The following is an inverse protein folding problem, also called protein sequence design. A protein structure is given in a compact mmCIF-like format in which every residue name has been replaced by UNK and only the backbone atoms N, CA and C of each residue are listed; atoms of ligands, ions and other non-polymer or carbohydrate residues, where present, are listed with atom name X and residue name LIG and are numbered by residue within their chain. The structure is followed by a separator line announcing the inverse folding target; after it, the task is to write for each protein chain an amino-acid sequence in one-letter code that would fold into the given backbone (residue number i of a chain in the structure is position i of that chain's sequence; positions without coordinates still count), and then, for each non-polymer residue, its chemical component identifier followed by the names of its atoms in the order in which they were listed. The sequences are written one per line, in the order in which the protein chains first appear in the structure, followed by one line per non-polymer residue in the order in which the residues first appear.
data_IF_740214950934
#
_entry.id   IF_740214950934
#
_cell.length_a   1.000
_cell.length_b   1.000
_cell.length_c   1.000
_cell.angle_alpha   90.00
_cell.angle_beta   90.00
_cell.angle_gamma   90.00
#
_symmetry.space_group_name_H-M   'P 1'
#
loop_
_entity.id
_entity.type
_entity.pdbx_description
1 polymer ?
#
# COMPACT_ATOMS: atom_id res chain seq x y z
N UNK A 1 2.29 -8.11 -10.23
CA UNK A 1 3.72 -7.97 -9.31
C UNK A 1 4.80 -8.72 -10.14
N UNK A 2 6.04 -7.93 -9.90
CA UNK A 2 7.23 -8.99 -10.01
C UNK A 2 7.28 -10.28 -9.78
N UNK A 3 7.48 -11.40 -10.41
CA UNK A 3 8.12 -13.04 -9.98
C UNK A 3 9.23 -12.89 -9.04
N UNK A 4 10.56 -12.57 -9.99
CA UNK A 4 11.63 -12.80 -9.82
C UNK A 4 11.74 -11.63 -8.75
N UNK A 5 11.65 -10.52 -8.49
CA UNK A 5 11.38 -9.05 -7.66
C UNK A 5 11.05 -10.17 -5.90
N UNK A 6 9.99 -10.56 -5.90
CA UNK A 6 9.12 -11.29 -5.09
C UNK A 6 10.05 -12.25 -4.10
N UNK A 7 10.83 -13.23 -5.38
CA UNK A 7 11.58 -14.37 -4.90
C UNK A 7 12.60 -13.80 -4.40
N UNK A 8 13.47 -12.22 -5.09
CA UNK A 8 14.59 -11.83 -4.54
C UNK A 8 14.47 -11.58 -2.86
N UNK A 9 12.82 -10.47 -2.61
CA UNK A 9 12.76 -9.80 -1.53
C UNK A 9 12.47 -11.16 -0.58
N UNK A 10 11.94 -12.10 -0.80
CA UNK A 10 11.79 -13.40 0.03
C UNK A 10 13.15 -13.80 0.63
N UNK A 11 14.14 -14.40 -0.32
CA UNK A 11 15.23 -14.31 0.75
C UNK A 11 15.99 -13.01 0.96
N UNK A 12 16.11 -11.65 0.70
CA UNK A 12 16.42 -10.34 1.49
C UNK A 12 15.76 -10.68 3.26
N UNK A 13 14.37 -10.88 3.25
CA UNK A 13 14.22 -11.04 4.32
C UNK A 13 14.42 -11.94 5.30
N UNK A 14 14.11 -13.53 4.73
CA UNK A 14 14.29 -14.47 5.47
C UNK A 14 15.49 -15.66 4.57
N UNK A 15 16.57 -15.36 4.59
CA UNK A 15 17.95 -16.73 3.60
C UNK A 15 17.58 -17.56 3.94
N UNK A 16 16.95 -18.00 5.01
CA UNK A 16 16.81 -19.68 5.33
C UNK A 16 14.87 -19.77 4.85
N UNK A 17 14.64 -19.13 3.81
CA UNK A 17 13.54 -19.26 3.53
C UNK A 17 12.70 -20.47 2.55
N UNK A 18 12.48 -22.17 3.04
CA UNK A 18 11.98 -22.38 2.34
C UNK A 18 11.45 -22.83 0.53
N UNK A 19 11.35 -23.55 -0.37
CA UNK A 19 10.32 -23.54 -1.18
C UNK A 19 8.39 -23.77 -0.79
N UNK A 20 8.64 -24.71 0.07
CA UNK A 20 7.36 -24.72 0.82
C UNK A 20 6.53 -23.10 0.92
N UNK A 21 7.87 -22.23 1.91
CA UNK A 21 7.02 -21.04 2.60
C UNK A 21 7.03 -20.18 1.47
N UNK A 22 7.50 -19.99 0.34
CA UNK A 22 7.85 -19.53 -0.94
C UNK A 22 6.53 -19.76 -1.60
N UNK A 23 6.26 -21.08 -2.00
CA UNK A 23 4.93 -21.12 -2.60
C UNK A 23 3.30 -20.72 -1.45
N UNK A 24 3.10 -20.69 -0.46
CA UNK A 24 2.69 -20.11 0.48
C UNK A 24 2.62 -18.90 0.65
N UNK A 25 3.59 -17.86 0.93
CA UNK A 25 3.76 -16.33 0.62
C UNK A 25 3.31 -15.41 -0.54
N UNK A 26 3.57 -16.15 -1.62
CA UNK A 26 3.17 -15.99 -3.02
C UNK A 26 2.51 -16.33 -3.54
N UNK A 27 1.59 -17.24 -3.26
CA UNK A 27 0.34 -18.25 -3.50
C UNK A 27 -0.01 -18.63 -4.85
N UNK A 28 1.71 -19.21 -5.21
CA UNK A 28 2.25 -19.93 -6.15
C UNK A 28 2.10 -21.49 -5.99
N UNK A 29 2.23 -22.38 -7.42
CA UNK A 29 2.52 -23.91 -6.52
C UNK A 29 3.68 -24.10 -6.59
N UNK A 30 4.14 -25.10 -6.24
CA UNK A 30 5.46 -25.46 -5.69
C UNK A 30 6.40 -26.01 -7.25
N UNK A 31 5.78 -26.35 -8.15
CA UNK A 31 6.19 -25.99 -9.44
C UNK A 31 6.73 -24.97 -10.22
N UNK A 32 5.57 -24.24 -10.23
CA UNK A 32 5.73 -22.54 -10.29
C UNK A 32 7.12 -21.92 -9.23
N UNK A 33 7.14 -22.11 -8.17
CA UNK A 33 8.41 -22.09 -7.22
C UNK A 33 9.37 -22.02 -7.52
N UNK A 34 9.46 -23.79 -8.22
CA UNK A 34 10.67 -24.60 -8.92
C UNK A 34 11.66 -23.43 -10.00
N UNK A 35 10.39 -23.40 -10.90
CA UNK A 35 10.45 -23.07 -12.14
C UNK A 35 11.28 -21.31 -12.06
N UNK A 36 11.07 -20.66 -10.80
CA UNK A 36 11.03 -19.56 -10.82
C UNK A 36 12.83 -19.43 -9.99
N UNK A 37 12.85 -20.49 -9.39
CA UNK A 37 14.26 -20.32 -8.11
C UNK A 37 15.07 -20.79 -9.57
N UNK A 38 14.90 -21.65 -10.55
CA UNK A 38 15.65 -21.94 -11.49
C UNK A 38 15.96 -20.99 -12.45
N UNK A 39 15.19 -20.18 -12.94
CA UNK A 39 15.49 -19.24 -13.84
C UNK A 39 16.17 -17.27 -13.01
N UNK A 40 16.03 -17.71 -10.99
CA UNK A 40 17.13 -16.67 -10.96
C UNK A 40 18.34 -17.42 -10.72
N UNK A 41 18.33 -18.44 -10.54
CA UNK A 41 19.68 -18.83 -10.73
C UNK A 41 20.67 -18.65 -12.12
N UNK A 42 20.10 -19.08 -13.25
CA UNK A 42 20.24 -18.59 -14.40
C UNK A 42 20.68 -17.22 -14.61
N UNK A 43 19.69 -16.13 -14.11
CA UNK A 43 19.92 -14.65 -14.24
C UNK A 43 21.76 -14.57 -13.47
N UNK A 44 22.01 -15.50 -12.34
CA UNK A 44 22.64 -14.76 -11.31
C UNK A 44 22.13 -14.06 -10.27
N UNK A 45 20.38 -13.91 -9.87
CA UNK A 45 19.93 -13.13 -8.54
C UNK A 45 20.07 -14.68 -7.58
N UNK A 46 20.04 -15.63 -7.74
CA UNK A 46 20.21 -16.38 -6.57
C UNK A 46 21.80 -17.26 -6.68
N UNK A 47 22.20 -17.89 -5.87
CA UNK A 47 23.28 -18.98 -6.27
C UNK A 47 22.94 -20.14 -5.09
N UNK A 48 23.44 -21.51 -5.52
CA UNK A 48 23.45 -22.54 -4.42
C UNK A 48 24.91 -22.37 -3.37
N UNK A 49 24.75 -22.29 -2.29
CA UNK A 49 25.45 -22.97 -1.61
C UNK A 49 26.15 -24.36 -1.58
N UNK A 50 27.17 -24.57 -2.32
CA UNK A 50 27.88 -25.73 -2.25
C UNK A 50 28.08 -26.78 -0.67
N UNK A 51 28.11 -26.18 0.42
CA UNK A 51 28.17 -27.11 1.31
C UNK A 51 26.63 -27.29 2.44
N UNK A 52 25.99 -26.55 1.79
CA UNK A 52 24.80 -26.34 2.28
C UNK A 52 23.52 -26.90 1.51
N UNK A 53 23.93 -26.57 0.37
CA UNK A 53 22.68 -26.54 -1.24
C UNK A 53 21.45 -26.15 -0.87
N UNK A 54 21.42 -24.78 0.37
CA UNK A 54 20.52 -23.59 0.06
C UNK A 54 21.01 -22.54 -0.74
N UNK A 55 19.77 -21.86 -0.83
CA UNK A 55 19.61 -20.96 -2.02
C UNK A 55 20.31 -19.72 -1.16
N UNK A 56 21.43 -18.57 -1.84
CA UNK A 56 21.61 -17.87 -1.49
C UNK A 56 21.45 -16.41 -2.22
N UNK A 57 21.28 -15.64 -1.37
CA UNK A 57 20.63 -13.99 -2.67
C UNK A 57 22.35 -13.70 -2.92
N UNK A 58 22.29 -12.93 -4.42
CA UNK A 58 23.45 -12.53 -4.98
C UNK A 58 23.38 -10.80 -4.75
N UNK A 59 24.98 -10.33 -4.68
CA UNK A 59 24.69 -9.12 -5.13
C UNK A 59 23.75 -8.40 -6.74
N UNK A 60 24.05 -9.26 -7.35
CA UNK A 60 23.06 -8.99 -8.76
C UNK A 60 21.93 -8.97 -8.48
N UNK A 61 21.23 -9.93 -6.99
CA UNK A 61 20.15 -10.24 -7.12
C UNK A 61 19.68 -9.34 -6.29
N UNK A 62 20.39 -8.57 -5.46
CA UNK A 62 20.15 -7.41 -4.44
C UNK A 62 20.12 -6.09 -5.49
N UNK A 63 21.07 -5.98 -6.29
CA UNK A 63 20.97 -4.38 -7.40
C UNK A 63 19.70 -4.97 -8.15
N UNK A 64 18.99 -6.40 -8.71
CA UNK A 64 18.02 -6.52 -9.03
C UNK A 64 16.83 -5.76 -8.09
N UNK A 65 16.42 -5.78 -6.54
CA UNK A 65 15.77 -5.42 -5.85
C UNK A 65 15.81 -3.73 -5.51
N UNK A 66 16.83 -3.20 -6.02
CA UNK A 66 16.64 -2.11 -5.97
C UNK A 66 16.08 -0.73 -6.79
N UNK A 67 15.54 -1.63 -7.57
CA UNK A 67 14.10 -0.66 -8.60
C UNK A 67 13.07 -1.13 -7.95
N UNK A 68 12.79 -1.80 -6.77
CA UNK A 68 11.61 -1.95 -6.16
C UNK A 68 11.21 -1.49 -4.79
N UNK A 69 12.83 -0.77 -4.14
CA UNK A 69 12.99 -0.13 -3.23
C UNK A 69 11.86 0.55 -2.69
N UNK A 70 11.28 0.80 -1.82
CA UNK A 70 10.37 2.05 -1.50
C UNK A 70 10.96 3.40 -0.91
N UNK A 71 10.25 4.47 -1.75
CA UNK A 71 10.91 5.51 -1.46
C UNK A 71 10.06 6.43 -0.48
N UNK A 72 9.43 6.37 0.07
CA UNK A 72 8.61 6.38 1.30
C UNK A 72 7.31 6.22 1.29
N UNK A 73 6.44 7.36 2.30
CA UNK A 73 4.62 6.97 2.20
C UNK A 73 3.85 8.63 2.37
N UNK A 74 2.91 8.67 1.78
CA UNK A 74 2.09 9.46 2.41
C UNK A 74 1.09 8.81 2.85
N UNK A 75 0.41 9.84 4.10
CA UNK A 75 -0.84 9.04 4.82
C UNK A 75 -1.57 10.83 5.18
N UNK A 76 -2.85 9.91 4.71
CA UNK A 76 -4.25 10.55 4.46
C UNK A 76 -4.64 11.09 5.63
N UNK A 77 -4.77 12.26 6.14
CA UNK A 77 -5.09 12.27 7.41
C UNK A 77 -6.09 14.39 7.62
N UNK A 78 -6.83 14.13 6.42
CA UNK A 78 -7.25 15.54 6.07
C UNK A 78 -8.89 15.51 6.57
N UNK A 79 -9.69 14.79 6.51
CA UNK A 79 -10.79 14.08 6.65
C UNK A 79 -11.46 14.81 7.90
N UNK A 80 -12.59 15.44 7.75
CA UNK A 80 -13.21 15.70 9.38
C UNK A 80 -13.60 14.20 10.18
N UNK A 81 -13.15 13.42 9.64
CA UNK A 81 -13.99 12.17 10.75
C UNK A 81 -15.57 12.10 11.18
N UNK A 82 -16.50 12.78 10.33
CA UNK A 82 -17.72 12.50 11.03
C UNK A 82 -19.01 11.57 11.07
N UNK A 83 -18.34 10.50 10.72
CA UNK A 83 -19.18 9.33 11.37
C UNK A 83 -18.26 9.32 12.53
N UNK A 84 -17.59 9.65 13.50
CA UNK A 84 -17.19 9.62 14.75
C UNK A 84 -17.71 10.50 15.98
N UNK A 85 -18.34 11.53 15.28
CA UNK A 85 -19.22 12.24 16.37
C UNK A 85 -19.26 11.90 17.27
N UNK A 86 -19.12 12.63 18.67
CA UNK A 86 -18.53 13.87 18.97
C UNK A 86 -17.31 13.73 19.40
N UNK A 87 -16.35 12.46 19.16
CA UNK A 87 -14.86 12.66 19.35
C UNK A 87 -14.12 13.09 18.67
N UNK A 88 -14.27 13.49 16.90
CA UNK A 88 -13.72 13.99 16.14
C UNK A 88 -14.00 15.48 16.43
N UNK A 89 -14.70 15.38 17.21
CA UNK A 89 -14.77 17.35 17.37
C UNK A 89 -13.52 18.41 17.95
N UNK A 90 -12.46 17.02 18.81
CA UNK A 90 -11.51 17.96 19.56
C UNK A 90 -10.05 16.60 18.61
N UNK A 91 -10.56 15.69 18.50
CA UNK A 91 -9.32 14.85 17.95
C UNK A 91 -9.53 14.44 16.29
N UNK A 92 -8.77 14.52 15.50
CA UNK A 92 -8.55 14.29 14.00
C UNK A 92 -8.99 12.76 14.29
N UNK A 93 -9.42 11.87 13.81
CA UNK A 93 -9.75 10.59 13.01
C UNK A 93 -8.59 9.39 13.50
N UNK A 94 -7.28 10.01 13.34
CA UNK A 94 -6.10 8.77 12.99
C UNK A 94 -5.14 9.61 14.16
N UNK A 95 -5.76 10.43 15.26
CA UNK A 95 -4.84 10.30 16.76
C UNK A 95 -5.86 9.48 17.64
N UNK A 96 -7.06 8.80 16.65
CA UNK A 96 -7.83 8.42 18.08
C UNK A 96 -7.21 7.14 18.75
N UNK A 97 -7.05 6.61 19.72
CA UNK A 97 -6.63 5.52 20.37
C UNK A 97 -7.00 4.44 20.18
N UNK A 98 -6.62 3.37 19.85
CA UNK A 98 -7.03 1.90 19.60
C UNK A 98 -5.82 1.10 20.08
N UNK A 99 -6.47 0.27 21.17
CA UNK A 99 -5.75 -0.89 21.89
C UNK A 99 -4.21 0.08 22.65
N UNK A 100 -4.45 1.40 22.89
CA UNK A 100 -3.94 1.97 24.31
C UNK A 100 -2.37 2.88 23.20
N UNK A 101 -2.79 2.83 21.59
CA UNK A 101 -1.63 3.43 20.40
C UNK A 101 -2.74 4.41 19.60
N UNK A 102 -2.26 5.54 18.98
CA UNK A 102 -2.54 6.31 18.22
C UNK A 102 -2.87 5.40 16.56
N UNK A 103 -3.20 5.55 15.78
CA UNK A 103 -3.37 5.03 14.62
C UNK A 103 -2.43 5.52 13.89
N UNK A 104 -2.17 6.79 13.84
CA UNK A 104 -1.52 7.36 12.66
C UNK A 104 0.30 6.76 13.41
N UNK A 105 0.24 6.76 14.44
CA UNK A 105 1.75 6.93 15.27
C UNK A 105 2.18 5.39 15.29
N UNK A 106 0.90 4.60 14.83
CA UNK A 106 1.37 3.01 15.13
C UNK A 106 2.07 3.12 13.45
N UNK A 107 1.58 3.32 12.52
CA UNK A 107 1.71 3.27 11.02
C UNK A 107 3.37 3.59 10.83
N UNK A 108 3.52 5.30 11.68
CA UNK A 108 4.68 5.92 11.37
C UNK A 108 6.20 4.78 11.95
N UNK A 109 5.69 4.17 13.20
CA UNK A 109 6.55 3.20 13.79
C UNK A 109 6.69 1.61 12.88
N UNK A 110 5.31 1.15 12.36
CA UNK A 110 5.55 0.32 11.72
C UNK A 110 6.88 0.62 10.15
N UNK A 111 5.82 1.93 9.26
CA UNK A 111 7.02 2.25 8.40
C UNK A 111 8.75 2.27 8.66
N UNK A 112 9.02 2.89 9.74
CA UNK A 112 10.54 3.46 10.35
C UNK A 112 11.31 1.66 10.28
N UNK A 113 10.15 0.80 11.13
CA UNK A 113 11.20 -0.25 11.22
C UNK A 113 11.23 -1.39 10.22
N UNK A 114 10.17 -0.63 9.09
CA UNK A 114 10.12 -1.35 7.58
C UNK A 114 11.45 -0.56 6.64
N UNK A 115 12.25 0.38 7.44
CA UNK A 115 13.72 1.55 6.80
C UNK A 115 13.02 2.57 6.13
N UNK A 116 11.48 2.56 5.90
CA UNK A 116 10.89 4.20 5.37
C UNK A 116 10.88 4.97 6.12
N UNK A 117 11.73 5.99 6.31
CA UNK A 117 12.02 7.19 6.64
C UNK A 117 11.20 8.56 6.31
N UNK A 118 11.29 8.72 4.74
CA UNK A 118 10.19 9.61 3.68
C UNK A 118 8.80 10.19 3.68
N UNK A 119 8.69 10.48 5.25
CA UNK A 119 7.15 9.91 5.36
C UNK A 119 6.30 11.83 5.24
N UNK A 120 5.45 11.84 4.36
CA UNK A 120 4.49 12.76 4.32
C UNK A 120 2.92 12.40 4.62
N UNK A 121 2.43 13.66 5.77
CA UNK A 121 1.61 13.27 5.95
C UNK A 121 0.32 14.57 5.14
N UNK A 122 -0.85 14.31 4.49
CA UNK A 122 -1.42 14.80 4.44
C UNK A 122 -2.67 15.77 5.59
N UNK A 123 -2.55 16.96 5.76
CA UNK A 123 -3.51 17.09 6.62
C UNK A 123 -4.84 18.35 6.63
N UNK A 124 -5.96 18.50 7.05
CA UNK A 124 -6.44 19.36 6.37
C UNK A 124 -7.57 19.94 8.15
N UNK A 125 -8.51 19.19 8.14
CA UNK A 125 -9.34 19.15 9.43
C UNK A 125 -8.38 18.94 10.78
N UNK A 126 -8.39 20.14 11.94
CA UNK A 126 -7.69 20.53 12.93
C UNK A 126 -5.98 19.94 12.72
N UNK A 127 -5.40 20.75 11.54
CA UNK A 127 -3.98 20.22 11.36
C UNK A 127 -2.98 20.71 12.28
N UNK A 128 -3.11 21.27 13.11
CA UNK A 128 -2.33 21.41 14.17
C UNK A 128 -2.47 20.65 15.28
N UNK A 129 -3.17 19.70 15.28
CA UNK A 129 -2.84 18.60 16.29
C UNK A 129 -1.67 17.54 15.78
N UNK A 130 -1.00 17.11 14.78
CA UNK A 130 -0.57 17.11 13.74
C UNK A 130 0.95 17.51 13.90
N UNK A 131 1.05 18.68 14.40
CA UNK A 131 2.38 19.14 14.64
C UNK A 131 3.72 18.33 14.92
N UNK A 132 3.11 18.00 16.20
CA UNK A 132 3.52 16.99 16.93
C UNK A 132 4.73 16.03 16.51
N UNK A 133 4.32 15.42 15.71
CA UNK A 133 4.69 14.35 14.65
C UNK A 133 5.96 14.74 13.79
N UNK A 134 6.39 16.24 13.60
CA UNK A 134 7.36 16.58 13.00
C UNK A 134 8.63 15.94 13.71
N UNK A 135 8.37 17.01 14.91
CA UNK A 135 9.50 16.70 16.17
C UNK A 135 9.66 15.39 16.63
N UNK A 136 8.43 14.15 16.52
CA UNK A 136 8.52 13.22 17.58
C UNK A 136 9.28 11.87 16.28
N UNK A 137 8.85 12.14 15.09
CA UNK A 137 8.89 10.99 14.14
C UNK A 137 9.39 11.65 12.76
N UNK A 138 9.99 12.58 12.70
CA UNK A 138 11.10 13.47 11.01
C UNK A 138 10.12 13.58 10.10
N UNK A 139 8.78 13.18 10.25
CA UNK A 139 7.90 13.57 9.29
C UNK A 139 7.29 14.34 8.50
N UNK A 140 6.90 14.84 7.07
CA UNK A 140 6.53 16.39 6.70
C UNK A 140 5.31 16.39 7.05
N UNK A 141 5.01 17.40 7.27
CA UNK A 141 2.95 17.91 7.26
C UNK A 141 3.00 18.78 5.75
N UNK A 142 1.78 18.01 4.75
CA UNK A 142 1.50 18.96 3.51
C UNK A 142 -0.02 19.03 3.79
N UNK A 143 -0.48 20.42 3.65
CA UNK A 143 -1.81 20.64 3.55
C UNK A 143 -2.35 20.57 2.74
N UNK A 144 -3.79 19.87 2.84
CA UNK A 144 -5.12 20.39 2.12
C UNK A 144 -5.39 20.98 1.78
N UNK A 145 -5.82 22.57 1.54
CA UNK A 145 -6.51 23.57 1.37
C UNK A 145 -7.95 23.31 1.22
N UNK A 146 -8.86 21.86 0.16
CA UNK A 146 -9.78 21.95 -0.17
C UNK A 146 -10.44 20.87 0.80
N UNK A 147 -9.95 20.40 1.74
CA UNK A 147 -10.38 19.18 2.75
C UNK A 147 -11.81 19.58 3.08
N UNK A 148 -12.60 20.81 2.90
CA UNK A 148 -13.54 20.95 3.31
C UNK A 148 -14.58 20.64 2.44
N UNK A 149 -14.08 20.57 0.90
CA UNK A 149 -15.27 20.89 -0.21
C UNK A 149 -15.13 19.86 -1.24
N UNK A 150 -13.69 19.15 -1.06
CA UNK A 150 -13.51 18.29 -2.26
C UNK A 150 -13.44 16.86 -0.95
N UNK A 151 -13.24 15.62 -1.75
CA UNK A 151 -13.31 14.59 -1.15
C UNK A 151 -11.36 13.41 -1.98
N UNK A 152 -11.42 12.61 -1.09
CA UNK A 152 -9.82 12.25 -0.99
C UNK A 152 -9.15 12.39 -2.39
N UNK A 153 -9.82 12.46 -3.80
CA UNK A 153 -8.89 13.03 -5.02
C UNK A 153 -8.48 14.05 -4.89
N UNK A 154 -8.81 15.08 -4.12
CA UNK A 154 -8.09 16.50 -4.31
C UNK A 154 -7.10 16.36 -2.98
N UNK A 155 -6.84 15.62 -2.21
CA UNK A 155 -6.07 14.83 -1.32
C UNK A 155 -4.59 14.65 -1.55
N UNK A 156 -5.26 13.60 -2.69
CA UNK A 156 -3.93 12.68 -3.23
C UNK A 156 -3.69 14.00 -4.91
N UNK A 157 -4.51 14.53 -5.20
CA UNK A 157 -3.79 15.46 -6.17
C UNK A 157 -2.89 16.86 -5.63
N UNK A 158 -3.12 17.00 -4.51
CA UNK A 158 -2.13 17.98 -3.86
C UNK A 158 -0.84 17.53 -3.47
N UNK A 159 -1.22 15.77 -3.12
CA UNK A 159 0.09 15.04 -3.26
C UNK A 159 1.03 14.64 -4.26
N UNK A 160 0.66 14.87 -5.24
CA UNK A 160 0.82 14.40 -6.11
C UNK A 160 2.04 14.07 -6.81
N UNK A 161 3.41 15.27 -6.44
CA UNK A 161 4.40 15.36 -7.03
C UNK A 161 5.61 14.53 -5.90
N UNK A 162 4.61 14.09 -4.63
CA UNK A 162 5.49 13.00 -4.07
C UNK A 162 5.32 11.44 -4.24
N UNK A 163 4.71 11.43 -5.38
CA UNK A 163 4.25 10.05 -6.17
C UNK A 163 5.48 9.90 -7.39
N UNK A 164 5.49 10.69 -7.85
CA UNK A 164 5.95 11.41 -9.29
C UNK A 164 7.76 10.64 -9.59
N UNK A 165 6.93 9.84 -10.10
CA UNK A 165 8.92 8.77 -10.61
C UNK A 165 9.50 7.89 -9.52
N UNK A 166 8.57 7.70 -7.91
CA UNK A 166 8.49 6.85 -6.83
C UNK A 166 7.65 5.75 -6.84
N UNK A 167 8.34 4.60 -5.52
CA UNK A 167 7.96 4.12 -5.11
C UNK A 167 7.02 4.11 -3.99
N UNK A 168 5.97 4.64 -3.53
CA UNK A 168 5.37 5.13 -2.65
C UNK A 168 4.36 4.31 -2.40
N UNK A 169 3.92 3.77 -0.35
CA UNK A 169 3.22 3.61 -0.07
C UNK A 169 1.85 4.51 -0.10
N UNK A 170 0.47 4.42 0.10
CA UNK A 170 -0.55 5.57 0.14
C UNK A 170 -1.25 4.40 1.04
N UNK A 171 -1.38 5.73 2.20
CA UNK A 171 -1.98 5.14 3.91
C UNK A 171 -3.34 6.25 4.30
N UNK A 172 -3.83 5.69 4.94
CA UNK A 172 -5.02 6.20 5.13
C UNK A 172 -4.87 6.40 6.58
N UNK A 173 -4.91 7.25 7.96
CA UNK A 173 -4.50 7.60 9.26
C UNK A 173 -5.43 6.75 9.92
N UNK A 174 -6.54 6.60 9.73
CA UNK A 174 -7.61 5.60 10.56
C UNK A 174 -7.96 4.23 10.40
N UNK A 175 -6.36 3.47 10.21
CA UNK A 175 -6.48 2.21 9.89
C UNK A 175 -5.24 1.65 11.07
N UNK A 176 -5.68 0.69 12.09
CA UNK A 176 -5.30 -0.08 13.08
C UNK A 176 -4.43 -0.93 12.53
N UNK A 177 -2.85 -1.15 12.07
CA UNK A 177 -2.69 -2.50 11.64
C UNK A 177 -1.88 -2.96 12.99
N UNK A 178 -2.32 -4.55 12.89
CA UNK A 178 -1.76 -5.03 13.83
C UNK A 178 -0.16 -5.81 13.90
N UNK A 179 0.16 -6.64 12.47
CA UNK A 179 1.55 -7.10 12.18
C UNK A 179 2.09 -5.74 10.72
N UNK A 180 3.06 -6.01 11.23
CA UNK A 180 3.69 -4.53 10.56
C UNK A 180 3.79 -5.33 9.16
N UNK A 181 3.05 -5.19 8.09
CA UNK A 181 3.06 -5.61 7.15
C UNK A 181 3.97 -4.85 5.58
N UNK A 182 4.19 -3.62 6.09
CA UNK A 182 5.95 -3.03 5.30
C UNK A 182 6.80 -3.19 4.75
N UNK A 183 7.46 -3.24 4.08
CA UNK A 183 8.66 -3.46 3.34
C UNK A 183 9.25 -2.92 2.78
N UNK A 184 10.29 -2.83 2.76
CA UNK A 184 12.01 -2.14 2.41
C UNK A 184 11.49 -2.20 0.26
N UNK A 185 11.35 -3.12 0.19
CA UNK A 185 11.09 -3.75 -1.53
C UNK A 185 9.46 -3.96 -1.90
N UNK A 186 9.30 -3.54 -2.51
CA UNK A 186 7.51 -3.16 -3.25
C UNK A 186 7.71 -4.15 -4.50
N UNK A 187 7.21 -5.25 -5.45
CA UNK A 187 7.66 -5.56 -6.59
C UNK A 187 6.31 -5.56 -7.44
N UNK A 188 5.60 -4.30 -7.17
CA UNK A 188 4.51 -3.98 -8.31
C UNK A 188 3.14 -3.31 -7.50
N UNK A 189 2.86 -2.32 -8.27
CA UNK A 189 1.27 -1.99 -7.53
C UNK A 189 0.41 -2.62 -6.61
N UNK A 190 -0.67 -2.68 -5.86
CA UNK A 190 -1.27 -3.50 -5.21
C UNK A 190 -2.47 -2.19 -4.23
N UNK A 191 -3.23 -2.85 -3.58
CA UNK A 191 -4.37 -2.70 -2.69
C UNK A 191 -4.76 -3.72 -1.62
N UNK A 192 -4.51 -3.11 -0.62
CA UNK A 192 -4.76 -4.32 -0.13
C UNK A 192 -6.35 -4.34 0.33
N UNK A 193 -6.87 -5.77 0.59
CA UNK A 193 -8.03 -6.18 1.09
C UNK A 193 -8.58 -6.56 2.13
N UNK A 194 -9.50 -6.48 2.82
CA UNK A 194 -9.81 -7.72 3.64
C UNK A 194 -11.34 -8.42 3.33
N UNK A 195 -11.40 -10.06 4.21
CA UNK A 195 -12.73 -10.59 3.43
C UNK A 195 -13.66 -10.14 4.37
N UNK A 196 -14.96 -9.86 4.11
CA UNK A 196 -15.99 -9.39 4.72
C UNK A 196 -17.12 -10.41 4.91
N UNK A 197 -17.67 -11.26 5.44
CA UNK A 197 -18.56 -12.16 5.67
C UNK A 197 -19.81 -11.60 5.78
N UNK A 198 -21.12 -12.20 5.43
CA UNK A 198 -22.46 -11.59 5.41
C UNK A 198 -22.61 -10.40 4.17
N UNK A 199 -23.75 -9.74 4.42
CA UNK A 199 -23.80 -8.23 3.81
C UNK A 199 -22.92 -7.57 4.28
N UNK A 200 -22.40 -6.71 3.05
CA UNK A 200 -21.77 -4.94 3.58
C UNK A 200 -22.29 -4.29 1.76
N UNK A 201 -21.99 -3.14 2.65
CA UNK A 201 -22.00 -1.89 1.59
C UNK A 201 -20.62 -1.41 1.40
N UNK A 202 -19.86 -2.09 1.36
CA UNK A 202 -18.48 -2.21 0.65
C UNK A 202 -18.07 -2.07 -0.32
N UNK A 203 -17.12 -1.49 -0.50
CA UNK A 203 -16.43 -1.93 -2.25
C UNK A 203 -15.60 -2.96 -2.13
N UNK A 204 -16.72 -4.11 -2.93
CA UNK A 204 -16.39 -5.64 -3.47
C UNK A 204 -15.31 -5.68 -4.54
N UNK A 205 -14.30 -6.44 -4.30
CA UNK A 205 -13.60 -6.78 -5.35
C UNK A 205 -13.84 -7.76 -6.50
N UNK A 206 -13.72 -7.66 -8.05
CA UNK A 206 -13.58 -8.76 -8.77
C UNK A 206 -12.21 -8.65 -8.95
N UNK A 207 -11.83 -9.81 -9.25
CA UNK A 207 -9.95 -10.02 -9.37
C UNK A 207 -10.28 -11.47 -10.86
N UNK A 208 -8.92 -11.04 -11.56
CA UNK A 208 -8.79 -11.94 -12.47
C UNK A 208 -8.29 -13.53 -11.75
N UNK A 209 -8.05 -14.78 -12.35
CA UNK A 209 -7.19 -15.65 -11.82
C UNK A 209 -5.71 -15.59 -11.49
N UNK A 210 -5.19 -14.06 -12.10
CA UNK A 210 -3.64 -13.99 -11.91
C UNK A 210 -3.57 -12.96 -10.62
N UNK A 211 -4.96 -12.71 -9.77
CA UNK A 211 -5.15 -11.60 -8.42
C UNK A 211 -4.98 -10.21 -9.11
N UNK A 212 -4.83 -9.88 -10.24
CA UNK A 212 -5.28 -8.09 -10.83
C UNK A 212 -6.67 -8.14 -10.34
N UNK A 213 -6.69 -6.50 -9.68
CA UNK A 213 -7.99 -6.01 -9.91
C UNK A 213 -8.58 -5.72 -11.75
N UNK A 214 -10.07 -6.28 -11.54
CA UNK A 214 -10.43 -6.14 -13.00
C UNK A 214 -12.29 -5.68 -12.74
N UNK A 215 -12.71 -5.30 -11.38
CA UNK A 215 -13.95 -4.01 -11.23
C UNK A 215 -14.43 -4.11 -9.76
N UNK A 216 -14.84 -3.62 -9.37
CA UNK A 216 -15.81 -2.66 -7.78
C UNK A 216 -16.98 -2.95 -8.36
N UNK A 217 -17.68 -3.70 -7.19
CA UNK A 217 -19.08 -3.52 -6.87
C UNK A 217 -19.02 -3.21 -5.29
N UNK A 218 -20.32 -2.27 -5.80
CA UNK A 218 -20.81 -1.37 -4.44
C UNK A 218 -21.38 -2.33 -3.77
N UNK A 219 -21.74 -3.03 -2.43
CA UNK A 219 -21.96 -3.75 -2.04
C UNK A 219 -22.09 -4.82 -2.66
N UNK A 220 -22.52 -6.17 -1.88
CA UNK A 220 -22.37 -7.93 -1.49
C UNK A 220 -22.37 -8.54 -0.50
N UNK A 221 -22.31 -9.29 -0.56
CA UNK A 221 -22.25 -10.80 0.27
C UNK A 221 -20.98 -11.31 0.20
N UNK A 222 -20.18 -11.85 1.53
CA UNK A 222 -19.03 -12.96 1.60
C UNK A 222 -17.81 -12.58 0.65
N UNK A 223 -17.37 -11.47 0.75
CA UNK A 223 -16.53 -10.49 -0.46
C UNK A 223 -15.18 -10.02 -0.09
N UNK A 224 -14.52 -9.97 -1.14
CA UNK A 224 -13.19 -9.40 -0.38
C UNK A 224 -13.32 -7.92 -0.83
N UNK A 225 -13.34 -6.83 0.24
CA UNK A 225 -13.42 -4.96 0.14
C UNK A 225 -12.28 -4.71 -0.21
N UNK A 226 -11.71 -3.34 -0.79
CA UNK A 226 -10.96 -2.25 -0.63
C UNK A 226 -10.97 -2.13 0.85
N UNK A 227 -9.96 -2.25 1.21
CA UNK A 227 -9.38 -1.94 3.07
C UNK A 227 -7.88 -1.39 2.88
N UNK A 228 -7.48 -0.48 3.92
CA UNK A 228 -6.38 -0.33 4.05
C UNK A 228 -5.36 0.10 3.67
N UNK A 229 -4.26 -0.06 3.65
CA UNK A 229 -2.79 0.46 2.47
C UNK A 229 -3.17 0.64 1.29
N UNK A 230 -2.48 0.58 0.49
CA UNK A 230 -1.90 0.85 -0.92
C UNK A 230 -0.62 0.85 -1.32
N UNK A 231 0.16 0.22 -2.10
CA UNK A 231 1.31 0.88 -2.90
C UNK A 231 1.54 1.12 -4.08
N UNK A 232 1.71 2.20 -4.47
CA UNK A 232 2.23 2.97 -5.81
C UNK A 232 3.46 2.73 -6.06
N UNK A 233 3.70 1.89 -7.28
CA UNK A 233 5.13 1.27 -8.06
C UNK A 233 5.40 3.24 -8.75
N UNK A 234 6.51 3.33 -9.09
CA UNK A 234 6.70 3.68 -9.82
C UNK A 234 6.02 3.93 -11.27
N UNK A 235 6.22 2.87 -11.89
CA UNK A 235 5.28 2.85 -13.11
C UNK A 235 3.78 2.95 -13.16
N UNK A 236 3.39 2.57 -12.02
CA UNK A 236 1.63 2.69 -11.79
C UNK A 236 1.16 4.45 -11.56
N UNK A 237 2.38 5.42 -10.90
CA UNK A 237 2.13 6.49 -10.39
C UNK A 237 2.49 7.40 -11.96
N UNK A 238 3.32 6.93 -12.99
CA UNK A 238 3.68 7.83 -13.95
C UNK A 238 2.18 7.83 -14.81
N UNK A 239 1.29 6.01 -15.17
CA UNK A 239 0.35 6.22 -15.84
C UNK A 239 -0.94 6.86 -15.02
N UNK A 240 -1.00 6.84 -13.49
CA UNK A 240 -2.43 7.17 -12.93
C UNK A 240 -2.45 8.93 -12.78
N UNK A 241 -1.18 9.19 -12.24
CA UNK A 241 -1.21 10.51 -12.21
C UNK A 241 -1.43 11.69 -13.34
N UNK A 242 -1.13 11.55 -15.00
CA UNK A 242 -2.26 11.92 -16.07
C UNK A 242 -3.62 12.37 -15.66
N UNK A 243 -4.17 11.05 -15.46
CA UNK A 243 -5.45 10.57 -15.05
C UNK A 243 -6.26 11.23 -13.90
N UNK A 244 -5.34 11.31 -13.36
CA UNK A 244 -5.49 12.10 -11.54
C UNK A 244 -5.69 13.65 -12.02
N UNK A 245 -4.76 14.14 -12.47
CA UNK A 245 -4.25 15.30 -13.11
C UNK A 245 -6.15 16.20 -14.26
N UNK A 246 -5.98 15.31 -14.78
CA UNK A 246 -7.21 15.11 -15.83
C UNK A 246 -8.99 15.30 -15.17
N UNK A 247 -8.92 14.42 -14.02
CA UNK A 247 -10.08 13.80 -13.58
C UNK A 247 -10.15 15.49 -12.38
N UNK A 248 -9.25 16.04 -11.69
CA UNK A 248 -9.43 16.72 -10.86
C UNK A 248 -9.66 18.28 -11.32
N UNK A 249 -9.56 18.58 -12.93
CA UNK A 249 -9.76 19.65 -13.34
C UNK A 249 -11.16 19.39 -14.38
N UNK A 250 -12.04 18.02 -13.89
CA UNK A 250 -13.18 18.16 -14.38
C UNK A 250 -14.14 18.49 -13.82
N UNK A 251 -15.12 19.69 -13.98
CA UNK A 251 -16.33 20.16 -12.85
C UNK A 251 -16.87 18.34 -13.06
N UNK A 252 -17.28 18.70 -11.55
CA UNK A 252 -18.13 17.47 -11.24
C UNK A 252 -17.89 16.79 -10.50
N UNK A 253 -16.16 16.52 -10.27
CA UNK A 253 -15.16 15.35 -9.46
C UNK A 253 -15.56 15.38 -8.45
N UNK A 254 -15.53 16.61 -8.04
CA UNK A 254 -15.18 17.27 -6.44
C UNK A 254 -15.07 16.31 -5.12
N UNK A 255 -16.37 15.62 -5.32
CA UNK A 255 -16.71 14.05 -4.57
C UNK A 255 -16.31 13.06 -4.72
N UNK A 256 -15.48 12.81 -6.17
CA UNK A 256 -14.96 12.00 -6.36
C UNK A 256 -13.91 11.18 -5.53
N UNK A 257 -13.16 9.85 -5.06
CA UNK A 257 -12.37 9.22 -4.37
C UNK A 257 -11.22 8.81 -5.62
N UNK A 258 -10.07 9.07 -4.95
CA UNK A 258 -9.13 8.95 -6.29
C UNK A 258 -9.16 7.03 -7.02
N UNK A 259 -9.72 6.08 -6.07
CA UNK A 259 -10.23 5.05 -6.60
C UNK A 259 -11.11 5.23 -7.21
N UNK A 260 -11.78 6.10 -7.66
CA UNK A 260 -12.85 6.57 -8.76
C UNK A 260 -11.79 6.32 -10.26
N UNK A 261 -10.71 7.04 -9.95
CA UNK A 261 -10.05 7.09 -11.13
C UNK A 261 -9.13 5.79 -11.84
N UNK A 262 -9.19 5.22 -10.61
CA UNK A 262 -8.35 3.23 -10.80
C UNK A 262 -9.54 2.81 -11.20
N UNK A 263 -10.85 2.76 -11.24
CA UNK A 263 -12.15 2.16 -11.57
C UNK A 263 -11.93 1.99 -12.80
N UNK A 264 -12.22 3.52 -13.31
CA UNK A 264 -12.50 4.14 -14.85
C UNK A 264 -11.70 3.59 -15.21
N UNK A 265 -10.24 3.18 -15.20
CA UNK A 265 -9.61 2.88 -16.52
C UNK A 265 -7.97 1.53 -15.78
N UNK A 266 -9.58 0.66 -15.10
CA UNK A 266 -9.15 -0.70 -14.79
C UNK A 266 -8.38 -1.69 -16.23
N UNK A 267 -8.74 -1.26 -17.62
CA UNK A 267 -8.16 -1.25 -18.65
C UNK A 267 -6.54 -0.98 -19.01
N UNK A 268 -6.16 -0.30 -18.27
CA UNK A 268 -4.82 0.60 -18.81
C UNK A 268 -4.09 0.77 -17.39
N UNK A 269 -4.90 0.95 -16.22
CA UNK A 269 -4.27 0.50 -14.78
C UNK A 269 -4.03 -1.17 -13.99
N UNK A 270 -2.85 -1.52 -13.90
CA UNK A 270 -2.78 -2.64 -13.25
C UNK A 270 -2.56 -2.40 -12.04
N UNK A 271 -3.10 -3.24 -11.17
CA UNK A 271 -3.40 -3.20 -9.95
C UNK A 271 -3.94 -4.64 -9.14
N UNK A 272 -2.54 -5.14 -8.62
CA UNK A 272 -2.65 -6.30 -7.67
C UNK A 272 -3.36 -6.27 -6.57
N UNK A 273 -4.24 -7.23 -5.93
CA UNK A 273 -4.48 -6.97 -4.89
C UNK A 273 -3.86 -7.67 -3.65
N UNK A 274 -3.63 -7.40 -2.57
CA UNK A 274 -2.73 -7.75 -1.40
C UNK A 274 -4.10 -8.55 -0.23
N UNK A 275 -4.29 -9.57 -0.28
CA UNK A 275 -5.15 -10.16 0.76
C UNK A 275 -4.90 -10.32 1.88
N UNK A 276 -5.35 -9.93 2.90
CA UNK A 276 -5.02 -9.77 4.43
C UNK A 276 -5.83 -10.76 5.42
N UNK A 277 -4.70 -11.48 5.96
CA UNK A 277 -5.42 -12.17 7.28
C UNK A 277 -6.33 -11.36 7.92
N UNK A 278 -7.56 -12.53 8.10
CA UNK A 278 -8.73 -11.99 9.06
C UNK A 278 -7.80 -10.71 10.44
N UNK A 279 -8.88 -9.83 10.68
CA UNK A 279 -8.02 -9.06 11.89
C UNK A 279 -6.35 -8.29 11.77
N UNK A 280 -6.12 -8.44 10.69
CA UNK A 280 -4.82 -7.32 10.05
C UNK A 280 -4.81 -6.08 10.38
N UNK A 281 -5.95 -5.64 9.66
CA UNK A 281 -6.71 -4.42 9.72
C UNK A 281 -7.77 -3.78 10.45
N UNK A 282 -8.33 -3.19 11.36
CA UNK A 282 -9.24 -2.44 11.97
C UNK A 282 -9.53 -1.00 10.93
#
# INVERSE_FOLDING_TARGET
MDRYGLICRSFYENPDVTQRELASILNLSLGTVNKLLGDCLEKAFLMTDMDTGKYLLTEQGLKYLDQFKVDGAVITAAGFGSRFVPLTFETPKGLLEVFGERMIERQIKQLHEAGITDIAIIVGYLKEKFEYLIDKYQVKLLYNPEYATKNNLATIYHARELFRGRNMYLLVSDNWIRNNMYHKYECGAWYSSVYMKGETSEWCLETSKKGLLTGVKVGGEDSWVMYGPVFFSKTFSKQFLPLLEQNYQTPGTEQFYWENVLIEHLDTLEMDINRQPEHQIY
#
